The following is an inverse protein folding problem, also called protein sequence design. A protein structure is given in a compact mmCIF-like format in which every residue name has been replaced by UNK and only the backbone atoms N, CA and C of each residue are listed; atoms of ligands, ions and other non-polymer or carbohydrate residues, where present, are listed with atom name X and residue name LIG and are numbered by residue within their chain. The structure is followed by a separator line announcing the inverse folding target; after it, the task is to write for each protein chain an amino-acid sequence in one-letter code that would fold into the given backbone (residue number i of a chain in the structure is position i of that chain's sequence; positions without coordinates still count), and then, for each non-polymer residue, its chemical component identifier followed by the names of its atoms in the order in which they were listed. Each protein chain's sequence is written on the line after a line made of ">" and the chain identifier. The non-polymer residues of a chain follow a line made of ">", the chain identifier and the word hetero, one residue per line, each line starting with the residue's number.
data_IF_323077690977
#
_entry.id   IF_323077690977
#
_cell.length_a   1.000
_cell.length_b   1.000
_cell.length_c   1.000
_cell.angle_alpha   90.00
_cell.angle_beta   90.00
_cell.angle_gamma   90.00
#
_symmetry.space_group_name_H-M   'P 1'
#
loop_
_entity.id
_entity.type
_entity.pdbx_description
1 polymer ?
#
# COMPACT_ATOMS: atom_id res chain seq x y z
N UNK A 1 -39.47 -27.69 2.23
CA UNK A 1 -38.43 -26.78 2.19
C UNK A 1 -38.01 -25.26 1.84
N UNK A 2 -38.46 -24.91 2.49
CA UNK A 2 -39.15 -23.11 2.78
C UNK A 2 -38.70 -23.14 4.33
N UNK A 3 -37.62 -22.57 4.86
CA UNK A 3 -37.33 -22.24 6.48
C UNK A 3 -36.03 -22.35 6.94
N UNK A 4 -35.49 -21.68 6.09
CA UNK A 4 -33.98 -21.77 7.26
C UNK A 4 -33.27 -20.74 6.42
N UNK A 5 -34.01 -19.06 6.02
CA UNK A 5 -33.65 -17.95 5.91
C UNK A 5 -33.36 -17.29 7.27
N UNK A 6 -32.53 -18.23 7.69
CA UNK A 6 -32.54 -17.32 9.48
C UNK A 6 -31.67 -15.68 9.07
N UNK A 7 -32.30 -14.94 9.30
CA UNK A 7 -31.52 -13.33 9.16
C UNK A 7 -30.17 -13.33 9.79
N UNK A 8 -29.10 -13.79 8.70
CA UNK A 8 -28.01 -13.69 9.73
C UNK A 8 -27.52 -11.50 9.78
N UNK A 9 -28.19 -12.00 11.34
CA UNK A 9 -27.69 -10.33 11.90
C UNK A 9 -26.36 -10.10 11.27
N UNK A 10 -25.96 -9.03 10.81
CA UNK A 10 -24.20 -8.70 11.41
C UNK A 10 -24.03 -9.22 12.84
N UNK A 11 -22.71 -10.27 13.06
CA UNK A 11 -22.14 -10.54 14.16
C UNK A 11 -22.24 -9.23 14.88
N UNK A 12 -23.22 -9.01 15.53
CA UNK A 12 -22.58 -7.94 16.95
C UNK A 12 -21.51 -9.07 17.65
N UNK A 13 -20.46 -8.96 17.99
CA UNK A 13 -18.97 -9.61 18.25
C UNK A 13 -19.96 -9.77 19.81
N UNK A 14 -20.75 -10.65 20.37
CA UNK A 14 -20.60 -11.24 22.08
C UNK A 14 -19.76 -12.08 22.22
N UNK A 15 -18.25 -11.73 22.51
CA UNK A 15 -16.81 -12.09 23.08
C UNK A 15 -16.02 -10.97 22.28
N UNK A 16 -15.83 -10.49 23.49
CA UNK A 16 -14.55 -9.98 23.42
C UNK A 16 -14.67 -8.24 22.63
N UNK A 17 -14.86 -7.27 24.09
CA UNK A 17 -14.68 -5.92 23.15
C UNK A 17 -13.39 -5.40 22.33
N UNK A 18 -13.39 -5.39 21.14
CA UNK A 18 -12.73 -4.53 20.61
C UNK A 18 -11.72 -3.48 21.26
N UNK A 19 -10.70 -3.70 21.77
CA UNK A 19 -9.67 -2.54 22.32
C UNK A 19 -10.09 -1.37 21.93
N UNK A 20 -10.40 -1.10 21.09
CA UNK A 20 -10.92 0.07 20.72
C UNK A 20 -9.84 1.47 20.84
N UNK A 21 -8.58 1.00 20.25
CA UNK A 21 -7.14 2.10 20.84
C UNK A 21 -7.00 2.95 19.82
N UNK A 22 -7.55 2.40 18.42
CA UNK A 22 -7.26 3.12 17.13
C UNK A 22 -8.31 4.10 16.95
N UNK A 23 -7.88 5.65 17.18
CA UNK A 23 -9.09 6.64 16.27
C UNK A 23 -8.85 6.77 14.85
N UNK A 24 -9.35 7.67 14.39
CA UNK A 24 -9.31 7.85 13.23
C UNK A 24 -8.42 8.58 12.89
N UNK A 25 -7.73 9.50 13.66
CA UNK A 25 -6.58 10.02 13.27
C UNK A 25 -5.02 8.82 13.04
N UNK A 26 -5.22 7.79 14.05
CA UNK A 26 -4.41 7.00 14.24
C UNK A 26 -4.56 6.19 12.64
N UNK A 27 -6.05 5.41 12.38
CA UNK A 27 -6.35 4.55 10.96
C UNK A 27 -5.62 5.48 9.86
N UNK A 28 -6.02 6.95 9.57
CA UNK A 28 -5.36 8.10 8.53
C UNK A 28 -3.96 8.43 8.81
N UNK A 29 -3.30 8.34 10.11
CA UNK A 29 -1.47 8.48 9.73
C UNK A 29 -1.10 6.49 9.54
N UNK A 30 -1.93 5.41 9.75
CA UNK A 30 -1.65 4.71 8.65
C UNK A 30 -2.13 4.58 7.48
N UNK A 31 -2.93 5.08 6.85
CA UNK A 31 -2.87 5.13 5.16
C UNK A 31 -2.22 6.05 4.51
N UNK A 32 -1.83 7.10 5.24
CA UNK A 32 -1.54 7.98 4.58
C UNK A 32 0.34 7.87 5.05
N UNK A 33 0.62 7.01 6.00
CA UNK A 33 2.16 6.70 6.46
C UNK A 33 2.60 5.75 5.34
N UNK A 34 1.83 4.71 5.32
CA UNK A 34 1.32 3.37 4.11
C UNK A 34 2.49 4.13 2.63
N UNK A 35 1.21 4.87 2.22
CA UNK A 35 1.21 5.19 0.55
C UNK A 35 2.51 6.45 0.37
N UNK A 36 2.09 7.34 1.39
CA UNK A 36 3.58 8.07 0.49
C UNK A 36 5.09 7.28 1.50
N UNK A 37 5.79 7.44 0.87
CA UNK A 37 7.14 6.47 1.09
C UNK A 37 7.83 7.33 -0.22
N UNK A 38 9.48 7.47 0.35
CA UNK A 38 9.94 7.77 -0.51
C UNK A 38 10.18 7.40 -1.85
N UNK A 39 10.13 6.29 -1.92
CA UNK A 39 9.79 5.84 -3.65
C UNK A 39 8.84 5.97 -4.44
N UNK A 40 7.38 6.40 -3.62
CA UNK A 40 6.31 7.30 -4.11
C UNK A 40 6.88 8.67 -4.63
N UNK A 41 7.61 8.93 -3.59
CA UNK A 41 8.13 10.39 -4.03
C UNK A 41 8.81 10.67 -4.85
N UNK A 42 9.45 9.50 -5.25
CA UNK A 42 10.52 9.74 -6.33
C UNK A 42 9.73 9.26 -7.39
N UNK A 43 8.69 8.47 -7.91
CA UNK A 43 8.05 8.43 -8.87
C UNK A 43 6.73 9.52 -9.11
N UNK A 44 6.25 10.25 -7.98
CA UNK A 44 5.73 11.08 -8.71
C UNK A 44 6.64 12.33 -9.15
N UNK A 45 8.05 12.69 -8.77
CA UNK A 45 9.00 13.63 -9.27
C UNK A 45 8.98 13.57 -10.90
N UNK A 46 9.41 11.67 -11.15
CA UNK A 46 9.58 10.93 -12.66
C UNK A 46 7.86 11.50 -13.20
N UNK A 47 7.19 11.10 -12.71
CA UNK A 47 6.22 11.51 -13.43
C UNK A 47 5.37 12.67 -13.94
N UNK A 48 5.88 13.60 -13.24
CA UNK A 48 5.40 15.62 -13.22
C UNK A 48 7.19 15.61 -14.52
N UNK A 49 8.06 14.89 -14.45
CA UNK A 49 9.34 15.08 -15.47
C UNK A 49 8.73 15.04 -16.82
N UNK A 50 7.88 13.58 -17.19
CA UNK A 50 7.47 13.31 -17.61
C UNK A 50 6.19 14.50 -18.70
N UNK A 51 5.36 14.26 -18.12
CA UNK A 51 3.79 15.21 -18.34
C UNK A 51 4.11 16.63 -17.95
N UNK A 52 4.95 17.33 -17.35
CA UNK A 52 4.99 18.18 -16.40
C UNK A 52 3.90 18.78 -15.76
N UNK A 53 3.30 19.93 -16.24
CA UNK A 53 2.11 19.94 -15.38
C UNK A 53 0.95 19.43 -15.30
N UNK A 54 0.79 18.99 -16.60
CA UNK A 54 -0.06 17.76 -17.01
C UNK A 54 -0.22 16.73 -15.94
N UNK A 55 0.80 16.54 -15.85
CA UNK A 55 0.61 15.30 -14.48
C UNK A 55 -0.44 15.44 -13.38
N UNK A 56 -0.69 16.41 -12.97
CA UNK A 56 -1.94 16.28 -12.17
C UNK A 56 -3.49 16.03 -12.82
N UNK A 57 -3.63 15.52 -14.14
CA UNK A 57 -4.74 14.78 -14.43
C UNK A 57 -4.43 13.64 -14.37
N UNK A 58 -3.73 12.46 -14.75
CA UNK A 58 -3.15 11.13 -14.30
C UNK A 58 -3.25 11.08 -13.31
N UNK A 59 -2.78 11.72 -12.25
CA UNK A 59 -2.59 12.07 -10.68
C UNK A 59 -4.16 11.92 -10.37
N UNK A 60 -5.18 12.52 -10.16
CA UNK A 60 -6.59 12.80 -10.03
C UNK A 60 -7.39 11.88 -10.52
N UNK A 61 -7.11 11.24 -11.91
CA UNK A 61 -7.85 9.88 -12.40
C UNK A 61 -7.30 9.10 -11.67
N UNK A 62 -5.82 8.69 -10.89
CA UNK A 62 -5.28 7.81 -10.04
C UNK A 62 -6.16 7.86 -8.93
N UNK A 63 -6.49 9.02 -8.28
CA UNK A 63 -7.28 9.35 -7.17
C UNK A 63 -8.67 8.74 -7.44
N UNK A 64 -9.04 9.02 -8.02
CA UNK A 64 -10.77 8.71 -8.57
C UNK A 64 -10.70 6.99 -8.27
N UNK A 65 -10.03 6.39 -9.10
CA UNK A 65 -9.78 5.09 -9.54
C UNK A 65 -9.22 4.69 -7.11
N UNK A 66 -8.00 4.71 -6.80
CA UNK A 66 -8.36 5.03 -5.50
C UNK A 66 -9.59 5.02 -4.82
N UNK A 67 -10.12 5.74 -4.59
CA UNK A 67 -11.92 5.97 -3.89
C UNK A 67 -12.35 5.16 -4.64
N UNK A 68 -12.43 4.45 -5.66
CA UNK A 68 -13.25 3.01 -6.38
C UNK A 68 -12.99 1.97 -5.61
N UNK A 69 -11.30 1.66 -5.45
CA UNK A 69 -10.62 0.61 -4.39
C UNK A 69 -11.32 0.46 -2.80
N UNK A 70 -10.92 1.69 -2.30
CA UNK A 70 -11.26 2.22 -1.14
C UNK A 70 -12.54 1.88 -0.73
N UNK A 71 -13.68 2.36 -1.84
CA UNK A 71 -15.15 2.20 -1.19
C UNK A 71 -15.10 0.58 -1.32
N UNK A 72 -14.43 -0.72 -2.05
CA UNK A 72 -14.80 -1.69 -1.88
C UNK A 72 -14.42 -2.57 -0.71
N UNK A 73 -13.11 -1.86 -0.47
CA UNK A 73 -12.40 -2.16 0.83
C UNK A 73 -13.14 -2.37 2.22
N UNK A 74 -13.77 -1.12 2.33
CA UNK A 74 -14.74 -0.41 3.48
C UNK A 74 -15.60 -1.62 3.23
N UNK A 75 -16.53 -2.09 2.24
CA UNK A 75 -17.71 -2.52 2.64
C UNK A 75 -17.36 -4.43 2.84
N UNK A 76 -15.90 -4.77 2.11
CA UNK A 76 -15.62 -5.86 2.28
C UNK A 76 -15.15 -5.90 3.87
N UNK A 77 -14.37 -5.15 4.38
CA UNK A 77 -13.73 -4.89 5.77
C UNK A 77 -14.82 -4.97 6.97
N UNK A 78 -15.78 -4.06 6.48
CA UNK A 78 -16.63 -4.12 7.77
C UNK A 78 -17.75 -5.28 7.64
N UNK A 79 -18.38 -6.00 6.25
CA UNK A 79 -19.32 -7.18 5.82
C UNK A 79 -18.27 -8.39 6.81
N UNK A 80 -17.12 -8.36 6.99
CA UNK A 80 -16.20 -9.45 7.44
C UNK A 80 -15.52 -8.90 8.25
N UNK A 81 -15.55 -8.10 9.37
CA UNK A 81 -14.68 -8.05 10.03
C UNK A 81 -13.60 -8.57 11.04
N UNK A 82 -12.67 -8.97 10.05
CA UNK A 82 -11.44 -9.84 10.44
C UNK A 82 -10.19 -9.22 9.83
N UNK A 83 -9.10 -9.70 11.02
CA UNK A 83 -7.55 -9.23 10.44
C UNK A 83 -7.37 -10.15 9.16
N UNK A 84 -7.75 -10.87 8.64
CA UNK A 84 -7.23 -11.35 7.73
C UNK A 84 -7.69 -10.81 6.46
N UNK A 85 -8.36 -10.24 6.72
CA UNK A 85 -8.87 -8.96 5.78
C UNK A 85 -8.60 -9.20 4.03
N UNK A 86 -7.80 -9.45 2.98
CA UNK A 86 -8.53 -9.72 2.31
C UNK A 86 -8.79 -11.30 1.77
N UNK A 87 -7.71 -12.26 2.59
CA UNK A 87 -7.95 -13.61 2.19
C UNK A 87 -9.62 -13.91 2.85
N UNK A 88 -9.53 -13.59 3.59
CA UNK A 88 -11.26 -13.77 4.70
C UNK A 88 -12.41 -13.30 3.87
N UNK A 89 -12.19 -12.07 3.09
CA UNK A 89 -13.07 -11.58 2.52
C UNK A 89 -13.72 -12.75 0.85
N UNK A 90 -12.27 -13.05 0.11
CA UNK A 90 -11.84 -13.56 -0.84
C UNK A 90 -12.38 -15.18 -0.76
N UNK A 91 -12.26 -15.46 0.53
CA UNK A 91 -12.79 -16.89 0.88
C UNK A 91 -14.14 -17.25 0.65
N UNK A 92 -15.08 -16.43 1.67
CA UNK A 92 -16.25 -16.36 1.50
C UNK A 92 -16.59 -15.98 -0.10
N UNK A 93 -15.95 -15.21 -0.83
CA UNK A 93 -16.73 -14.60 -2.01
C UNK A 93 -16.76 -15.78 -2.89
N UNK A 94 -15.23 -16.36 -3.26
CA UNK A 94 -14.83 -16.85 -4.31
C UNK A 94 -13.73 -18.24 -4.10
N UNK A 95 -13.61 -18.66 -2.43
CA UNK A 95 -12.84 -19.79 -2.03
C UNK A 95 -11.42 -19.27 -1.90
N UNK A 96 -10.97 -20.62 -1.03
CA UNK A 96 -9.47 -20.88 -0.70
C UNK A 96 -8.69 -20.05 -1.65
N UNK A 97 -8.29 -21.13 -3.02
CA UNK A 97 -7.05 -21.21 -4.21
C UNK A 97 -7.03 -19.06 -4.15
N UNK A 98 -8.23 -17.99 -4.68
CA UNK A 98 -8.16 -17.08 -5.05
C UNK A 98 -7.95 -16.16 -3.74
N UNK A 99 -8.03 -16.78 -2.48
CA UNK A 99 -7.80 -15.86 -1.09
C UNK A 99 -6.56 -16.03 -1.26
N UNK A 100 -5.88 -17.39 -1.34
CA UNK A 100 -4.02 -17.56 -0.50
C UNK A 100 -3.87 -16.53 -1.80
N UNK A 101 -3.87 -16.34 -3.06
CA UNK A 101 -3.17 -16.23 -4.11
C UNK A 101 -2.97 -14.97 -3.71
N UNK A 102 -4.14 -14.11 -3.36
CA UNK A 102 -4.27 -12.55 -3.35
C UNK A 102 -3.60 -12.08 -2.26
N UNK A 103 -3.47 -12.50 -1.31
CA UNK A 103 -2.25 -12.45 0.12
C UNK A 103 -1.33 -12.68 -0.20
N UNK A 104 -0.44 -13.47 -0.81
CA UNK A 104 0.59 -14.35 -1.01
C UNK A 104 1.89 -13.30 -1.80
N UNK A 105 0.62 -13.89 -2.97
CA UNK A 105 1.18 -12.69 -4.14
C UNK A 105 1.19 -10.86 -3.87
N UNK A 106 0.05 -10.42 -3.99
CA UNK A 106 -0.43 -8.92 -3.69
C UNK A 106 -0.17 -8.35 -2.25
N UNK A 107 0.25 -9.01 -1.72
CA UNK A 107 0.93 -8.22 0.05
C UNK A 107 2.27 -8.96 0.57
N UNK A 108 2.32 -10.08 0.57
CA UNK A 108 3.48 -10.89 1.08
C UNK A 108 5.01 -10.86 -0.33
N UNK A 109 4.84 -11.40 -1.23
CA UNK A 109 5.47 -10.91 -2.24
C UNK A 109 6.10 -9.51 -2.45
N UNK A 110 4.99 -8.32 -2.83
CA UNK A 110 5.05 -7.07 -2.78
C UNK A 110 5.96 -6.48 -1.71
N UNK A 111 5.21 -6.66 -0.24
CA UNK A 111 6.22 -6.63 0.99
C UNK A 111 7.36 -6.93 0.99
N UNK A 112 8.33 -7.90 0.37
CA UNK A 112 9.20 -8.36 0.01
C UNK A 112 9.96 -7.49 -0.92
N UNK A 113 9.52 -6.94 -1.54
CA UNK A 113 10.25 -6.38 -2.59
C UNK A 113 10.29 -4.94 -2.41
N UNK A 114 9.16 -4.61 -2.21
CA UNK A 114 8.92 -3.14 -1.92
C UNK A 114 9.37 -2.19 -0.48
N UNK A 115 9.22 -2.96 0.57
CA UNK A 115 9.88 -2.76 1.82
C UNK A 115 11.48 -2.52 1.11
N UNK A 116 11.82 -3.59 0.85
CA UNK A 116 13.66 -3.50 0.94
C UNK A 116 13.65 -2.26 -0.18
N UNK A 117 13.14 -2.56 -1.32
CA UNK A 117 13.64 -0.94 -2.24
C UNK A 117 13.44 0.48 -1.39
N UNK A 118 12.46 0.67 -0.64
CA UNK A 118 12.24 1.53 0.63
C UNK A 118 13.20 1.71 1.44
N UNK A 119 14.41 0.43 2.03
CA UNK A 119 15.40 0.76 2.79
C UNK A 119 16.33 0.94 1.89
N UNK A 120 16.92 0.25 1.11
CA UNK A 120 17.68 0.78 -0.22
C UNK A 120 18.18 1.70 -0.87
N UNK A 121 16.82 2.34 -0.79
CA UNK A 121 16.37 4.53 -1.03
C UNK A 121 16.77 5.03 -0.13
N UNK A 122 16.93 4.46 1.23
CA UNK A 122 17.30 5.18 2.55
C UNK A 122 18.83 4.96 2.35
N UNK A 123 19.24 3.73 1.71
CA UNK A 123 20.93 3.31 2.17
C UNK A 123 22.09 4.40 1.03
N UNK A 124 21.03 4.68 0.02
CA UNK A 124 21.31 5.46 -1.08
C UNK A 124 21.35 6.79 -0.87
N UNK A 125 20.51 7.15 0.22
CA UNK A 125 20.38 8.49 0.40
C UNK A 125 21.40 9.08 1.08
N UNK A 126 21.33 7.97 1.87
CA UNK A 126 22.29 8.23 3.35
C UNK A 126 24.22 8.17 3.01
N UNK A 127 24.31 7.48 1.76
CA UNK A 127 25.52 7.17 1.37
C UNK A 127 25.68 8.67 0.27
N UNK A 128 25.21 9.33 -0.31
CA UNK A 128 24.76 10.84 -0.54
C UNK A 128 25.09 11.79 0.43
N UNK A 129 24.60 11.93 1.64
CA UNK A 129 24.96 12.72 2.81
C UNK A 129 26.32 12.53 3.38
N UNK A 130 26.60 10.61 3.80
CA UNK A 130 27.26 10.52 4.31
C UNK A 130 28.34 9.34 3.94
N UNK A 131 29.41 9.48 2.82
CA UNK A 131 30.22 8.59 2.08
C UNK A 131 30.72 7.56 3.11
N UNK A 132 31.00 7.66 4.12
CA UNK A 132 31.23 6.85 5.25
C UNK A 132 30.28 5.50 5.44
N UNK A 133 28.98 5.72 5.40
CA UNK A 133 28.16 4.63 5.23
C UNK A 133 27.90 4.22 3.66
N UNK A 134 28.01 4.72 2.73
CA UNK A 134 28.04 3.93 1.57
C UNK A 134 28.42 2.60 0.97
N UNK A 135 27.56 2.25 0.49
CA UNK A 135 27.92 0.49 -0.07
C UNK A 135 27.45 -0.38 1.49
N UNK A 136 27.14 0.29 3.10
CA UNK A 136 26.61 -0.84 3.82
C UNK A 136 25.45 -1.00 3.83
N UNK A 137 25.06 -1.95 4.13
CA UNK A 137 23.21 -2.12 4.74
C UNK A 137 22.60 -2.14 6.33
N UNK A 138 23.38 -1.73 6.88
CA UNK A 138 23.69 -1.86 7.99
C UNK A 138 22.61 -0.51 9.24
N UNK A 139 22.36 0.30 8.05
CA UNK A 139 20.96 1.25 8.15
C UNK A 139 19.70 0.39 7.88
N UNK A 140 19.65 0.10 7.06
CA UNK A 140 18.54 -0.78 5.78
C UNK A 140 18.33 -1.70 7.28
N UNK A 141 19.02 -2.66 7.33
CA UNK A 141 18.95 -3.20 8.85
C UNK A 141 18.37 -3.22 9.89
N UNK A 142 19.39 -2.29 10.51
CA UNK A 142 18.96 -1.35 11.75
C UNK A 142 17.35 -1.02 11.78
N UNK A 143 17.20 -0.56 10.66
CA UNK A 143 15.49 0.31 10.54
C UNK A 143 14.62 -1.17 10.75
N UNK A 144 14.75 -1.91 10.27
CA UNK A 144 13.95 -2.91 9.77
C UNK A 144 13.94 -4.01 11.57
N UNK A 145 14.71 -4.06 11.78
CA UNK A 145 15.08 -4.79 12.89
C UNK A 145 14.25 -3.95 14.26
N UNK A 146 14.66 -2.52 14.16
CA UNK A 146 14.12 -1.68 15.40
C UNK A 146 12.55 -2.01 14.61
N UNK A 147 12.04 -1.62 13.52
CA UNK A 147 10.35 -1.23 13.45
C UNK A 147 10.15 -3.03 13.87
N UNK A 148 10.50 -4.44 13.84
CA UNK A 148 10.71 -5.34 13.94
C UNK A 148 9.95 -5.95 15.45
N UNK A 149 11.37 -4.86 16.68
CA UNK A 149 11.12 -5.24 17.76
C UNK A 149 9.81 -4.45 18.14
N UNK A 150 10.21 -3.40 17.78
CA UNK A 150 8.70 -1.90 17.70
C UNK A 150 7.17 -2.92 18.05
N UNK A 151 7.11 -3.76 16.90
CA UNK A 151 6.02 -4.12 16.49
C UNK A 151 5.74 -5.64 17.00
N UNK A 152 6.58 -6.05 17.56
CA UNK A 152 6.51 -7.09 18.53
C UNK A 152 6.32 -6.74 20.25
N UNK A 153 6.56 -5.54 20.60
CA UNK A 153 6.27 -5.08 21.85
C UNK A 153 4.77 -4.52 22.03
N UNK A 154 4.14 -4.19 20.72
CA UNK A 154 2.54 -4.29 20.26
C UNK A 154 1.98 -2.49 20.20
N UNK A 155 0.54 -3.00 19.84
CA UNK A 155 -0.01 -1.72 18.97
C UNK A 155 -0.26 -0.40 19.38
N UNK A 156 0.12 -0.11 20.90
CA UNK A 156 0.02 1.07 21.23
C UNK A 156 1.37 2.18 21.02
N UNK A 157 2.80 1.18 20.94
CA UNK A 157 3.61 1.74 20.21
C UNK A 157 3.65 2.02 18.86
N UNK A 158 3.47 1.03 18.21
CA UNK A 158 2.47 1.15 16.74
C UNK A 158 1.90 2.75 16.46
N UNK A 159 0.69 2.72 16.85
CA UNK A 159 -0.29 3.89 16.84
C UNK A 159 0.66 5.21 17.25
N UNK A 160 1.35 5.24 18.17
CA UNK A 160 1.81 6.60 18.25
C UNK A 160 3.01 7.13 17.63
N UNK A 161 3.81 6.24 17.42
CA UNK A 161 4.92 6.27 16.51
C UNK A 161 4.30 6.52 14.44
N UNK A 162 3.49 5.68 14.48
CA UNK A 162 2.85 5.89 12.85
C UNK A 162 2.30 7.41 12.88
N UNK A 163 1.58 8.10 13.82
CA UNK A 163 0.80 9.31 13.92
C UNK A 163 2.35 10.11 13.99
N UNK A 164 3.40 9.85 14.75
CA UNK A 164 4.42 11.42 14.60
C UNK A 164 4.76 11.38 12.96
N UNK A 165 5.07 10.03 12.78
CA UNK A 165 6.23 9.74 11.42
C UNK A 165 5.50 10.44 10.18
N UNK A 166 3.66 9.77 9.93
CA UNK A 166 3.33 10.06 8.95
C UNK A 166 2.98 12.04 9.00
N UNK A 167 2.65 12.46 10.43
CA UNK A 167 2.75 14.07 9.95
C UNK A 167 3.63 14.74 9.79
N UNK A 168 5.08 13.92 10.54
CA UNK A 168 6.42 14.71 10.21
C UNK A 168 6.24 14.95 8.17
N UNK A 169 6.38 13.64 7.95
CA UNK A 169 6.28 13.50 6.50
C UNK A 169 5.02 14.52 5.56
N UNK A 170 4.09 14.43 6.43
CA UNK A 170 3.32 15.38 5.56
C UNK A 170 3.54 16.73 5.30
N UNK A 171 4.14 17.05 6.93
CA UNK A 171 4.61 18.31 6.91
C UNK A 171 5.65 18.44 6.09
N UNK A 172 6.51 17.88 6.30
CA UNK A 172 7.76 17.85 5.06
C UNK A 172 7.20 18.44 3.59
N UNK A 173 6.41 16.97 3.08
CA UNK A 173 6.23 17.24 1.71
C UNK A 173 5.26 18.72 1.79
N UNK A 174 4.46 19.40 2.67
CA UNK A 174 3.75 20.02 2.09
C UNK A 174 4.42 22.09 2.53
N UNK A 175 5.31 21.59 3.18
CA UNK A 175 6.08 22.65 3.30
C UNK A 175 7.40 23.09 1.72
N UNK A 176 8.06 21.53 1.42
CA UNK A 176 8.15 21.31 -0.16
C UNK A 176 7.68 22.45 -1.56
N UNK A 177 6.05 21.91 -1.12
CA UNK A 177 5.08 22.41 -1.86
C UNK A 177 4.34 23.81 -1.55
N UNK A 178 4.56 24.65 -0.79
CA UNK A 178 4.29 25.61 -0.24
C UNK A 178 5.43 26.61 -0.61
N UNK A 179 6.54 25.75 -0.49
CA UNK A 179 7.34 26.86 -0.41
C UNK A 179 7.72 27.77 -2.29
N UNK A 180 7.38 26.68 -2.72
CA UNK A 180 7.04 26.64 -4.63
C UNK A 180 5.88 27.62 -4.92
N UNK A 181 5.22 27.93 -4.05
CA UNK A 181 3.97 28.68 -4.47
C UNK A 181 4.35 30.28 -4.03
N UNK A 182 4.89 30.35 -2.95
CA UNK A 182 5.64 31.90 -2.03
C UNK A 182 6.60 32.28 -2.75
N UNK A 183 7.79 31.34 -3.27
CA UNK A 183 8.83 31.46 -3.76
C UNK A 183 9.84 32.31 -2.56
N UNK A 184 9.60 32.22 -1.30
CA UNK A 184 9.95 32.54 -0.23
C UNK A 184 11.05 32.15 0.03
N UNK A 185 11.35 31.33 0.49
CA UNK A 185 12.99 30.35 0.66
C UNK A 185 13.75 30.47 -0.62
N UNK A 186 13.62 30.18 -1.79
CA UNK A 186 14.81 30.16 -2.97
C UNK A 186 14.14 30.95 -4.24
N UNK A 187 15.05 31.48 -4.68
CA UNK A 187 14.12 32.57 -5.99
C UNK A 187 13.88 31.77 -7.11
N UNK A 188 12.27 31.28 -7.37
CA UNK A 188 12.18 30.46 -8.52
C UNK A 188 12.85 30.21 -9.59
N UNK A 189 13.21 28.96 -10.26
CA UNK A 189 14.41 29.22 -11.57
C UNK A 189 13.24 29.05 -13.07
N UNK A 190 12.02 28.87 -12.37
CA UNK A 190 11.03 29.15 -13.79
C UNK A 190 9.62 29.69 -13.33
N UNK A 191 8.57 30.68 -14.04
CA UNK A 191 8.02 31.61 -13.36
C UNK A 191 6.63 30.57 -14.04
N UNK A 192 5.00 31.01 -13.14
CA UNK A 192 4.21 30.13 -13.44
C UNK A 192 3.58 30.78 -14.88
N UNK A 193 3.93 31.49 -15.49
CA UNK A 193 3.68 31.44 -16.87
C UNK A 193 3.91 30.33 -18.07
N UNK A 194 5.34 30.12 -17.62
CA UNK A 194 6.65 29.54 -18.43
C UNK A 194 5.77 27.94 -17.97
N UNK A 195 4.92 27.66 -16.88
CA UNK A 195 4.51 26.46 -16.68
C UNK A 195 2.80 26.18 -17.32
N UNK A 196 2.13 27.41 -17.73
CA UNK A 196 1.01 27.21 -18.18
C UNK A 196 1.07 26.94 -20.07
N UNK A 197 2.12 27.66 -20.33
CA UNK A 197 2.21 27.24 -21.43
C UNK A 197 3.02 25.83 -22.12
N UNK A 198 3.23 25.03 -21.36
CA UNK A 198 3.84 23.58 -21.19
C UNK A 198 2.70 22.58 -20.90
N UNK A 199 0.99 23.18 -20.97
CA UNK A 199 -0.19 22.24 -20.43
C UNK A 199 0.10 20.97 -21.98
N UNK A 200 0.26 19.95 -21.79
CA UNK A 200 0.24 19.03 -23.03
C UNK A 200 -0.04 17.49 -22.39
N UNK A 201 -1.39 17.41 -22.76
CA UNK A 201 -1.68 15.94 -22.00
C UNK A 201 -0.82 14.78 -22.81
N UNK A 202 -0.73 14.87 -24.50
CA UNK A 202 0.20 14.03 -25.50
C UNK A 202 -0.99 12.67 -24.99
N UNK A 203 -0.21 11.67 -25.48
CA UNK A 203 -0.53 10.09 -25.84
C UNK A 203 0.34 9.45 -24.54
N UNK A 204 1.40 10.35 -24.17
CA UNK A 204 1.87 9.81 -22.40
C UNK A 204 1.16 9.87 -21.33
N UNK A 205 0.10 10.73 -21.12
CA UNK A 205 -0.49 11.24 -20.17
C UNK A 205 -1.36 10.13 -19.54
N UNK A 206 -1.63 9.29 -20.91
CA UNK A 206 -2.52 7.87 -20.42
C UNK A 206 -1.55 6.91 -19.65
N UNK A 207 -0.26 7.03 -20.23
CA UNK A 207 0.38 5.86 -19.30
C UNK A 207 0.69 6.04 -18.21
N UNK A 208 0.90 7.44 -17.83
CA UNK A 208 1.52 7.92 -16.68
C UNK A 208 0.19 8.05 -15.19
N UNK A 209 -1.05 7.28 -16.11
CA UNK A 209 -1.76 6.89 -14.98
C UNK A 209 -1.31 5.45 -14.40
N UNK A 210 -1.06 4.56 -14.61
CA UNK A 210 -0.32 3.76 -14.13
C UNK A 210 0.48 4.04 -13.19
N UNK A 211 1.10 4.62 -13.79
CA UNK A 211 2.32 5.40 -12.60
C UNK A 211 2.01 5.99 -11.02
N UNK A 212 0.58 6.83 -11.39
CA UNK A 212 0.30 7.43 -10.42
C UNK A 212 -1.13 6.92 -9.83
N UNK A 213 -0.95 5.28 -10.28
CA UNK A 213 -2.32 4.60 -9.35
C UNK A 213 -0.86 4.27 -7.81
N UNK A 214 0.43 3.81 -8.44
CA UNK A 214 1.43 3.38 -7.35
C UNK A 214 1.30 4.44 -5.98
N UNK A 215 1.05 5.56 -6.33
CA UNK A 215 0.67 7.17 -5.13
C UNK A 215 -0.33 7.13 -4.61
N UNK A 216 -1.28 5.71 -4.54
CA UNK A 216 -2.02 5.94 -3.74
C UNK A 216 -2.33 4.51 -3.27
N UNK A 217 -1.60 3.26 -3.78
CA UNK A 217 -2.28 2.22 -3.55
C UNK A 217 -1.30 1.57 -1.86
N UNK A 218 -2.25 1.20 -1.07
CA UNK A 218 -1.64 0.77 0.52
C UNK A 218 -2.76 1.61 1.12
N UNK A 219 -3.69 2.21 1.26
CA UNK A 219 -4.69 2.96 1.79
C UNK A 219 -5.72 2.56 2.58
N UNK A 220 -5.42 0.67 2.17
CA UNK A 220 -6.93 -0.55 2.52
C UNK A 220 -5.88 -1.04 3.72
N UNK A 221 -4.52 -0.81 4.17
CA UNK A 221 -3.68 -0.96 5.47
C UNK A 221 -4.52 -1.45 6.80
N UNK A 222 -5.61 -0.44 6.23
CA UNK A 222 -6.33 -0.18 7.90
C UNK A 222 -7.42 -1.03 8.21
N UNK A 223 -7.45 -1.77 6.90
CA UNK A 223 -8.66 -3.25 7.03
C UNK A 223 -8.42 -4.00 8.15
N UNK A 224 -7.08 -4.90 7.69
CA UNK A 224 -6.46 -5.73 8.99
C UNK A 224 -6.48 -4.91 10.22
N UNK A 225 -6.53 -3.64 10.43
CA UNK A 225 -6.52 -3.40 12.21
C UNK A 225 -7.94 -3.35 12.62
N UNK A 226 -9.14 -3.49 11.34
CA UNK A 226 -10.65 -3.18 11.90
C UNK A 226 -10.92 -3.96 13.39
N UNK A 227 -10.15 -4.87 14.29
CA UNK A 227 -10.33 -5.43 15.45
C UNK A 227 -9.78 -4.35 16.64
N UNK A 228 -9.60 -3.62 16.35
CA UNK A 228 -8.16 -2.63 17.28
C UNK A 228 -9.07 -0.75 16.58
N UNK A 229 -10.16 -1.02 15.95
CA UNK A 229 -10.98 0.83 15.64
C UNK A 229 -11.79 0.91 16.64
N UNK A 230 -11.74 1.88 17.24
CA UNK A 230 -12.71 2.68 18.17
C UNK A 230 -14.08 2.44 17.32
N UNK A 231 -14.48 2.79 16.16
CA UNK A 231 -15.64 2.37 15.47
C UNK A 231 -15.02 2.29 14.38
N UNK A 232 -15.39 0.75 13.96
CA UNK A 232 -14.76 0.23 12.92
C UNK A 232 -15.63 1.14 11.60
N UNK A 233 -17.12 0.79 11.70
CA UNK A 233 -17.83 1.01 10.34
C UNK A 233 -18.09 2.57 10.25
N UNK A 234 -17.34 3.52 10.59
CA UNK A 234 -17.47 4.97 10.86
C UNK A 234 -15.75 5.51 9.99
N UNK A 235 -15.20 4.88 10.98
CA UNK A 235 -13.39 5.22 10.79
C UNK A 235 -12.96 4.39 9.72
N UNK A 236 -13.05 3.10 9.43
CA UNK A 236 -12.35 2.68 8.23
C UNK A 236 -12.75 3.39 6.67
N UNK A 237 -13.84 3.45 6.67
CA UNK A 237 -13.89 4.24 5.48
C UNK A 237 -13.80 5.46 5.18
N UNK A 238 -13.73 6.46 6.31
CA UNK A 238 -12.78 7.55 6.26
C UNK A 238 -11.82 7.86 6.59
N UNK A 239 -10.93 7.05 7.17
CA UNK A 239 -9.78 7.15 6.97
C UNK A 239 -9.10 6.94 5.78
N UNK A 240 -9.47 5.91 4.87
CA UNK A 240 -9.17 5.89 3.39
C UNK A 240 -9.47 6.81 2.35
N UNK A 241 -10.59 7.22 2.75
CA UNK A 241 -11.38 8.74 1.29
C UNK A 241 -10.72 9.57 2.29
N UNK A 242 -10.38 10.43 3.32
CA UNK A 242 -9.59 10.96 3.79
C UNK A 242 -8.24 11.40 3.67
N UNK A 243 -7.56 10.26 4.12
CA UNK A 243 -6.26 9.98 3.44
C UNK A 243 -5.91 9.81 2.07
N UNK A 244 -6.36 9.04 1.24
CA UNK A 244 -6.57 9.28 0.23
C UNK A 244 -6.58 11.05 -1.02
N UNK A 245 -7.76 11.86 -0.42
CA UNK A 245 -7.77 12.98 -0.38
C UNK A 245 -6.19 14.33 0.19
N UNK A 246 -6.11 13.44 0.93
CA UNK A 246 -4.94 14.25 1.79
C UNK A 246 -3.58 14.03 0.83
N UNK A 247 -3.81 12.48 0.74
CA UNK A 247 -2.64 11.79 -0.59
C UNK A 247 -2.37 13.16 -1.67
N UNK A 248 -3.48 13.36 -2.14
CA UNK A 248 -3.42 14.09 -3.72
C UNK A 248 -3.05 15.40 -3.32
N UNK A 249 -3.58 15.79 -2.72
CA UNK A 249 -3.95 17.69 -2.19
C UNK A 249 -2.35 17.61 -2.16
N UNK A 250 -1.45 16.58 -1.07
CA UNK A 250 0.01 16.66 -0.93
C UNK A 250 0.84 16.83 -1.81
N UNK A 251 0.78 15.75 -2.45
CA UNK A 251 1.15 15.23 -4.09
C UNK A 251 0.92 15.84 -5.08
N UNK A 252 -0.55 16.19 -5.73
CA UNK A 252 -0.18 17.51 -5.86
C UNK A 252 0.53 18.78 -5.95
N UNK A 253 0.20 19.19 -4.81
CA UNK A 253 1.44 20.95 -4.09
C UNK A 253 2.82 20.33 -4.64
N UNK A 254 3.32 18.90 -3.93
CA UNK A 254 4.83 18.97 -4.28
C UNK A 254 5.59 18.49 -5.70
N UNK A 255 4.14 17.83 -6.32
CA UNK A 255 4.23 17.58 -8.01
C UNK A 255 4.67 18.91 -8.79
N UNK A 256 3.79 19.93 -8.94
CA UNK A 256 4.18 21.52 -9.29
C UNK A 256 4.65 21.98 -8.66
N UNK A 257 5.06 22.34 -7.46
CA UNK A 257 5.84 22.67 -6.50
C UNK A 257 7.59 22.64 -7.23
N UNK A 258 7.47 21.12 -7.59
CA UNK A 258 9.07 20.84 -8.64
C UNK A 258 9.46 21.22 -9.44
N UNK A 259 8.40 22.03 -10.56
CA UNK A 259 8.21 22.35 -11.76
C UNK A 259 8.91 23.69 -11.58
N UNK A 260 9.10 24.45 -10.74
CA UNK A 260 9.67 25.85 -10.52
C UNK A 260 10.80 25.74 -10.11
N UNK A 261 11.50 24.91 -9.74
CA UNK A 261 12.83 24.64 -9.27
C UNK A 261 13.54 23.89 -10.19
N UNK A 262 13.50 22.93 -10.16
CA UNK A 262 13.57 22.00 -11.41
C UNK A 262 13.29 21.90 -12.68
N UNK A 263 14.47 21.46 -14.17
CA UNK A 263 14.00 21.13 -15.31
C UNK A 263 13.35 20.03 -15.36
N UNK A 264 12.48 19.58 -16.26
CA UNK A 264 12.12 18.37 -16.31
C UNK A 264 12.43 16.83 -16.48
N UNK A 265 14.16 17.32 -17.10
CA UNK A 265 15.06 16.50 -17.41
C UNK A 265 15.46 16.12 -16.08
N UNK A 266 15.88 16.34 -14.74
CA UNK A 266 16.31 16.28 -13.89
C UNK A 266 15.47 15.66 -13.06
N UNK A 267 14.09 15.94 -12.99
CA UNK A 267 13.47 15.03 -12.59
C UNK A 267 12.67 14.10 -13.21
N UNK A 268 12.91 13.84 -14.44
CA UNK A 268 13.14 12.39 -15.11
C UNK A 268 14.58 11.30 -14.88
N UNK A 269 15.17 11.93 -14.82
CA UNK A 269 16.81 10.86 -15.04
C UNK A 269 17.88 11.06 -13.44
N UNK A 270 17.22 12.09 -12.48
CA UNK A 270 17.92 11.89 -11.38
C UNK A 270 17.45 10.99 -11.15
N UNK A 271 18.48 10.03 -10.01
CA UNK A 271 18.19 8.75 -9.15
C UNK A 271 17.64 9.12 -7.88
N UNK A 272 17.42 10.74 -7.34
CA UNK A 272 17.02 10.80 -6.07
C UNK A 272 16.57 12.28 -6.27
N UNK A 273 15.20 12.92 -7.45
CA UNK A 273 14.78 13.94 -7.43
C UNK A 273 14.32 14.24 -6.74
N UNK A 274 13.72 13.99 -5.48
CA UNK A 274 13.35 14.78 -3.87
C UNK A 274 14.58 15.14 -3.37
N UNK A 275 15.76 15.22 -3.75
CA UNK A 275 16.91 15.51 -2.82
C UNK A 275 17.74 16.67 -4.11
N UNK A 276 17.00 16.09 -4.88
CA UNK A 276 17.67 17.85 -6.10
C UNK A 276 16.46 18.60 -5.79
N UNK A 277 15.31 18.21 -5.35
CA UNK A 277 14.08 19.23 -5.21
C UNK A 277 14.49 19.85 -3.84
N UNK A 278 14.63 19.26 -3.17
CA UNK A 278 14.31 20.20 -1.22
C UNK A 278 15.85 20.86 -1.36
N UNK A 279 17.11 20.63 -1.71
CA UNK A 279 18.48 21.30 -2.14
C UNK A 279 17.69 22.68 -2.72
N UNK A 280 17.82 22.45 -3.95
CA UNK A 280 16.76 23.46 -4.97
C UNK A 280 15.70 24.49 -4.00
N UNK A 281 15.42 24.13 -3.35
CA UNK A 281 13.94 25.18 -2.85
C UNK A 281 14.57 25.77 -1.50
N UNK A 282 15.52 24.91 -0.76
CA UNK A 282 15.72 25.35 0.87
C UNK A 282 17.02 25.25 1.03
N UNK A 283 18.42 25.10 -0.35
CA UNK A 283 19.43 25.13 -0.26
C UNK A 283 20.10 23.93 0.98
N UNK A 284 21.20 23.76 1.60
CA UNK A 284 21.32 22.89 2.56
C UNK A 284 20.86 22.61 3.45
N UNK A 285 19.78 23.23 3.79
CA UNK A 285 18.60 23.08 4.58
C UNK A 285 17.54 22.39 4.70
N UNK A 286 17.61 22.11 3.16
CA UNK A 286 16.41 21.30 2.41
C UNK A 286 16.82 19.85 2.10
N UNK A 287 18.46 19.52 2.25
CA UNK A 287 18.95 18.27 2.84
C UNK A 287 18.48 17.92 3.77
N UNK A 288 19.01 18.59 4.39
CA UNK A 288 18.54 17.51 6.16
C UNK A 288 16.69 18.03 6.18
N UNK A 289 16.51 18.71 5.71
CA UNK A 289 14.74 18.87 5.68
C UNK A 289 14.26 17.49 5.06
N UNK A 290 15.05 16.96 3.45
CA UNK A 290 14.17 15.83 2.68
C UNK A 290 14.88 14.79 3.96
N UNK A 291 16.18 14.32 4.09
CA UNK A 291 16.82 13.30 5.02
C UNK A 291 15.34 13.00 6.26
N UNK A 292 15.52 13.76 7.08
CA UNK A 292 14.55 13.50 7.62
C UNK A 292 13.20 13.43 7.55
N UNK A 293 12.38 13.46 6.38
CA UNK A 293 11.33 13.23 5.07
C UNK A 293 11.20 11.88 5.09
N UNK A 294 12.27 11.89 4.07
CA UNK A 294 12.94 10.51 3.42
C UNK A 294 12.71 8.79 4.26
N UNK A 295 13.86 9.31 5.54
CA UNK A 295 14.00 8.40 6.95
C UNK A 295 12.57 7.58 7.51
N UNK A 296 11.54 9.15 7.37
CA UNK A 296 10.17 8.92 8.54
C UNK A 296 9.73 8.33 7.41
N UNK A 297 9.18 8.93 6.17
CA UNK A 297 8.45 7.84 5.28
C UNK A 297 8.40 6.35 5.18
N UNK A 298 9.86 6.41 5.12
CA UNK A 298 10.43 4.48 4.66
C UNK A 298 10.24 3.74 6.36
N UNK A 299 10.51 4.54 7.22
CA UNK A 299 9.80 4.19 8.76
C UNK A 299 8.33 4.13 8.93
N UNK A 300 7.55 5.10 8.05
CA UNK A 300 6.51 4.93 8.48
C UNK A 300 5.71 3.59 7.64
N UNK A 301 6.26 3.68 6.50
CA UNK A 301 5.76 2.09 5.60
C UNK A 301 6.41 0.85 6.42
N UNK A 302 7.36 0.91 6.45
CA UNK A 302 7.73 -0.65 7.38
C UNK A 302 7.23 -0.97 8.63
N UNK A 303 6.99 0.08 9.71
CA UNK A 303 5.86 0.08 10.60
C UNK A 303 4.62 -0.61 10.55
N UNK A 304 3.59 0.52 9.28
CA UNK A 304 2.59 -0.28 9.09
C UNK A 304 2.92 -1.39 8.25
N UNK A 305 3.57 -1.94 7.19
CA UNK A 305 3.55 -3.64 6.65
C UNK A 305 3.79 -4.55 7.91
N UNK A 306 4.64 -4.35 9.01
CA UNK A 306 4.91 -5.31 9.87
C UNK A 306 3.72 -5.00 10.55
N UNK A 307 2.88 -4.00 10.77
CA UNK A 307 2.12 -4.45 11.75
C UNK A 307 0.49 -4.72 10.98
N UNK A 308 0.58 -4.69 9.27
CA UNK A 308 -0.64 -5.15 9.01
C UNK A 308 -0.41 -6.39 9.11
N UNK A 309 0.76 -6.50 7.38
CA UNK A 309 0.91 -7.70 7.18
C UNK A 309 0.92 -9.26 7.79
N UNK A 310 1.33 -9.46 8.93
CA UNK A 310 1.58 -10.07 10.08
C UNK A 310 0.34 -10.50 10.23
N UNK A 311 -0.79 -9.79 10.26
CA UNK A 311 -1.86 -10.14 10.92
C UNK A 311 -2.96 -10.68 10.09
N UNK A 312 -2.43 -10.10 8.64
CA UNK A 312 -3.40 -10.80 7.44
C UNK A 312 -2.63 -12.74 7.51
N UNK A 313 -1.66 -13.02 7.60
CA UNK A 313 -0.93 -13.80 7.84
C UNK A 313 -1.72 -14.91 8.98
N UNK A 314 -1.67 -13.85 10.28
CA UNK A 314 -2.48 -14.43 11.16
C UNK A 314 -3.94 -15.23 10.93
N UNK A 315 -4.80 -14.58 10.47
CA UNK A 315 -6.22 -14.34 10.11
C UNK A 315 -5.75 -15.84 9.28
N UNK A 316 -4.89 -16.07 8.26
CA UNK A 316 -5.18 -16.83 6.89
C UNK A 316 -4.59 -18.20 8.06
N UNK A 317 -3.62 -18.46 8.82
CA UNK A 317 -3.18 -19.37 10.04
C UNK A 317 -4.43 -20.12 10.21
N UNK A 318 -5.29 -18.79 11.03
CA UNK A 318 -6.70 -19.29 12.14
C UNK A 318 -7.51 -19.82 11.22
N UNK A 319 -7.53 -19.51 9.63
CA UNK A 319 -8.43 -20.42 8.69
C UNK A 319 -7.85 -21.82 8.11
N UNK A 320 -6.62 -22.07 8.45
CA UNK A 320 -6.13 -23.14 7.63
C UNK A 320 -5.46 -23.24 6.62
N UNK A 321 -4.98 -21.64 6.09
CA UNK A 321 -5.08 -21.14 4.86
C UNK A 321 -3.48 -20.93 4.64
N UNK A 322 -2.86 -20.97 6.17
CA UNK A 322 -1.24 -20.80 6.09
C UNK A 322 -1.03 -21.49 6.95
N UNK A 323 0.39 -21.69 7.37
CA UNK A 323 1.12 -22.63 8.54
C UNK A 323 0.31 -21.85 9.56
N UNK A 324 0.03 -23.11 10.83
CA UNK A 324 -0.55 -22.88 12.20
C UNK A 324 0.44 -21.55 13.08
N UNK A 325 1.45 -22.31 12.63
CA UNK A 325 2.71 -21.16 13.68
C UNK A 325 2.75 -20.13 13.15
N UNK A 326 1.95 -19.49 12.12
CA UNK A 326 1.91 -18.10 12.09
C UNK A 326 0.50 -17.34 12.80
N UNK A 327 -0.20 -18.28 13.39
CA UNK A 327 -1.25 -17.66 14.34
C UNK A 327 -0.43 -17.58 15.56
N UNK A 328 0.67 -17.85 15.92
CA UNK A 328 1.18 -17.94 17.42
C UNK A 328 1.10 -16.25 17.96
N UNK A 329 0.24 -16.10 19.22
CA UNK A 329 0.59 -15.36 19.58
C UNK A 329 1.44 -14.91 20.68
N UNK A 330 2.04 -13.62 21.51
CA UNK A 330 2.76 -13.62 22.42
C UNK A 330 1.32 -12.97 23.38
N UNK A 331 2.12 -13.73 24.69
CA UNK A 331 0.83 -13.84 26.18
C UNK A 331 0.33 -12.33 25.82
N UNK A 332 1.41 -11.57 26.38
CA UNK A 332 1.11 -10.37 26.63
C UNK A 332 0.59 -9.25 25.97
N UNK A 333 1.10 -9.07 24.29
CA UNK A 333 0.66 -7.98 23.60
C UNK A 333 -0.35 -8.50 22.64
N UNK A 334 -0.67 -9.86 22.23
CA UNK A 334 -1.41 -10.57 21.30
C UNK A 334 -0.61 -10.43 20.43
N UNK A 335 0.29 -10.09 20.00
CA UNK A 335 0.94 -9.95 18.69
C UNK A 335 1.02 -11.32 17.73
N UNK A 336 1.32 -11.49 16.37
CA UNK A 336 1.30 -12.83 16.22
C UNK A 336 3.01 -12.69 15.32
N UNK A 337 3.49 -12.78 16.53
CA UNK A 337 5.52 -12.53 16.20
C UNK A 337 5.93 -13.78 15.39
N UNK A 338 5.18 -14.72 15.30
CA UNK A 338 6.30 -15.58 14.05
C UNK A 338 5.75 -15.38 12.71
N UNK A 339 4.56 -14.41 12.37
CA UNK A 339 4.61 -13.68 11.21
C UNK A 339 5.48 -12.49 11.00
N UNK A 340 5.27 -11.54 12.20
CA UNK A 340 6.08 -10.56 12.34
C UNK A 340 7.40 -10.87 12.08
N UNK A 341 8.00 -12.05 12.15
CA UNK A 341 9.34 -12.42 12.10
C UNK A 341 10.06 -12.97 10.81
N UNK A 342 8.55 -13.56 10.40
CA UNK A 342 8.49 -14.51 8.80
C UNK A 342 8.85 -13.02 8.10
N UNK A 343 7.47 -12.02 7.98
CA UNK A 343 7.47 -10.79 7.43
C UNK A 343 8.94 -10.44 6.96
N UNK A 344 9.29 -9.79 8.28
CA UNK A 344 10.42 -9.09 8.70
C UNK A 344 11.70 -10.23 7.68
N UNK A 345 11.79 -11.53 7.95
CA UNK A 345 12.50 -12.02 7.14
C UNK A 345 12.32 -11.93 5.45
N UNK A 346 11.57 -12.42 5.39
CA UNK A 346 11.50 -12.03 3.62
C UNK A 346 11.47 -10.80 3.01
N UNK A 347 11.23 -9.55 4.18
CA UNK A 347 11.82 -8.39 3.29
C UNK A 347 12.99 -8.04 3.33
N UNK A 348 14.10 -8.79 4.08
CA UNK A 348 15.46 -8.84 4.51
C UNK A 348 15.87 -9.34 3.69
N UNK A 349 15.53 -10.22 2.78
CA UNK A 349 15.70 -11.76 1.89
C UNK A 349 16.31 -11.02 0.49
N UNK A 350 16.10 -9.91 0.09
CA UNK A 350 15.77 -8.91 -0.85
C UNK A 350 17.54 -8.46 -1.07
N UNK A 351 17.53 -7.93 0.24
CA UNK A 351 18.81 -6.92 0.97
C UNK A 351 20.06 -8.03 0.82
N UNK A 352 19.90 -9.26 1.32
CA UNK A 352 20.85 -10.01 1.64
C UNK A 352 21.21 -10.72 0.18
N UNK A 353 20.33 -11.18 -0.80
CA UNK A 353 20.93 -11.65 -2.26
C UNK A 353 21.25 -11.00 -2.90
N UNK A 354 20.58 -9.21 -3.03
CA UNK A 354 21.20 -8.69 -4.27
C UNK A 354 21.68 -7.24 -3.63
N UNK A 355 22.00 -7.04 -2.54
CA UNK A 355 22.57 -6.34 -2.30
C UNK A 355 22.33 -4.91 -2.68
N UNK A 356 23.18 -3.72 -3.40
CA UNK A 356 22.95 -2.46 -3.43
C UNK A 356 22.16 -2.74 -5.09
N UNK A 357 22.27 -3.83 -5.72
CA UNK A 357 21.00 -4.09 -7.03
C UNK A 357 20.07 -3.00 -6.79
N UNK A 358 19.61 -2.22 -7.04
CA UNK A 358 18.45 -1.34 -6.66
C UNK A 358 17.76 -1.38 -8.25
N UNK A 359 18.30 -1.99 -8.94
CA UNK A 359 18.20 -1.71 -10.67
C UNK A 359 17.29 -3.30 -10.68
N UNK A 360 17.84 -4.60 -9.96
CA UNK A 360 17.11 -5.42 -9.98
C UNK A 360 15.90 -5.51 -9.12
N UNK A 361 15.94 -5.19 -7.52
CA UNK A 361 15.37 -4.66 -6.46
C UNK A 361 13.90 -3.91 -6.93
N UNK A 362 14.19 -3.07 -8.04
CA UNK A 362 13.35 -1.90 -8.78
C UNK A 362 12.43 -2.61 -9.80
N UNK A 363 13.15 -3.85 -10.60
CA UNK A 363 12.33 -4.49 -11.62
C UNK A 363 10.87 -5.49 -11.35
N UNK A 364 12.08 -6.42 -10.16
CA UNK A 364 10.91 -7.15 -8.97
C UNK A 364 9.85 -6.29 -8.47
N UNK A 365 9.88 -4.94 -7.80
CA UNK A 365 8.90 -4.55 -7.75
C UNK A 365 7.89 -4.12 -8.40
N UNK A 366 8.22 -3.98 -9.75
CA UNK A 366 7.02 -3.55 -10.83
C UNK A 366 6.28 -4.38 -11.22
N UNK A 367 7.25 -5.84 -11.18
CA UNK A 367 6.45 -7.41 -10.93
C UNK A 367 5.54 -7.64 -9.82
N UNK A 368 6.19 -7.71 -9.50
CA UNK A 368 5.27 -7.95 -8.17
C UNK A 368 3.95 -6.96 -7.57
N UNK A 369 4.13 -5.70 -8.08
CA UNK A 369 3.46 -4.57 -8.19
C UNK A 369 1.99 -5.27 -9.08
N UNK A 370 1.93 -5.88 -10.16
CA UNK A 370 0.92 -6.28 -11.16
C UNK A 370 0.02 -7.26 -10.39
N UNK A 371 1.07 -8.39 -9.32
CA UNK A 371 -0.01 -9.41 -8.60
C UNK A 371 -0.31 -8.74 -7.19
N UNK A 372 -0.64 -7.05 -6.93
CA UNK A 372 -1.45 -6.70 -6.32
C UNK A 372 -2.54 -5.89 -7.19
N UNK A 373 -2.11 -5.57 -8.27
CA UNK A 373 -3.53 -4.92 -8.85
C UNK A 373 -4.67 -6.37 -9.09
N UNK A 374 -3.87 -7.23 -9.06
CA UNK A 374 -4.59 -8.19 -9.40
C UNK A 374 -5.82 -8.63 -8.17
N UNK A 375 -4.77 -8.03 -6.93
CA UNK A 375 -5.38 -8.85 -5.79
C UNK A 375 -6.74 -7.40 -5.59
N UNK A 376 -6.43 -6.12 -6.27
CA UNK A 376 -7.62 -5.52 -6.19
C UNK A 376 -8.44 -5.84 -7.31
N UNK A 377 -8.14 -6.16 -8.02
CA UNK A 377 -9.22 -6.85 -9.19
C UNK A 377 -10.33 -7.69 -8.13
N UNK A 378 -9.48 -8.88 -7.18
CA UNK A 378 -10.64 -9.37 -7.06
C UNK A 378 -11.00 -9.34 -5.63
N UNK A 379 -10.65 -7.91 -4.75
CA UNK A 379 -11.35 -7.37 -3.99
C UNK A 379 -12.88 -6.80 -4.60
N UNK A 380 -12.54 -5.83 -5.58
CA UNK A 380 -13.63 -5.74 -6.62
C UNK A 380 -14.79 -6.68 -6.58
N UNK A 381 -14.14 -7.90 -6.92
CA UNK A 381 -15.36 -9.07 -7.36
C UNK A 381 -15.51 -9.59 -6.34
N UNK A 382 -15.58 -9.21 -5.54
CA UNK A 382 -15.80 -10.25 -3.82
C UNK A 382 -16.83 -9.38 -3.41
N UNK A 383 -16.93 -7.87 -3.86
CA UNK A 383 -17.93 -6.94 -3.22
C UNK A 383 -19.22 -7.38 -4.97
N UNK A 384 -19.25 -7.87 -5.85
CA UNK A 384 -20.03 -8.26 -6.65
C UNK A 384 -20.72 -9.50 -6.20
N UNK A 385 -19.76 -10.62 -6.44
CA UNK A 385 -19.93 -11.90 -5.60
C UNK A 385 -20.13 -11.67 -4.65
N UNK A 386 -20.38 -11.20 -3.24
CA UNK A 386 -21.07 -11.01 -1.97
C UNK A 386 -22.37 -10.51 -1.94
N UNK A 387 -22.57 -9.59 -3.18
CA UNK A 387 -23.84 -8.63 -3.03
C UNK A 387 -24.84 -9.37 -3.81
N UNK A 388 -24.17 -10.35 -4.66
CA UNK A 388 -25.33 -11.27 -5.93
C UNK A 388 -25.60 -12.58 -4.82
N UNK A 389 -24.81 -13.02 -3.40
CA UNK A 389 -24.96 -13.94 -2.91
C UNK A 389 -25.49 -13.85 -1.62
N UNK A 390 -25.22 -12.69 -1.21
CA UNK A 390 -25.95 -12.99 0.34
C UNK A 390 -26.67 -11.17 -0.07
N UNK A 391 -27.07 -10.79 -0.69
CA UNK A 391 -28.33 -9.80 -0.78
C UNK A 391 -29.05 -9.17 0.49
N UNK A 392 -29.58 -9.70 1.90
CA UNK A 392 -29.78 -9.25 2.73
C UNK A 392 -29.17 -8.74 4.05
N UNK A 393 -27.76 -9.74 3.67
CA UNK A 393 -26.68 -9.73 4.98
C UNK A 393 -26.78 -7.95 5.11
N UNK A 394 -26.37 -7.99 6.54
CA UNK A 394 -26.17 -6.50 7.26
C UNK A 394 -24.95 -5.94 6.60
N UNK A 395 -25.09 -4.59 6.30
CA UNK A 395 -23.32 -3.94 5.81
C UNK A 395 -23.39 -2.47 5.99
N UNK A 396 -22.64 -2.32 7.41
CA UNK A 396 -22.40 -1.27 8.08
C UNK A 396 -21.96 -0.40 7.20
N UNK A 397 -21.40 -0.40 5.78
CA UNK A 397 -21.04 0.37 4.90
C UNK A 397 -21.47 -0.30 3.77
N UNK A 398 -22.21 0.44 3.03
CA UNK A 398 -22.04 0.21 1.31
C UNK A 398 -21.87 1.06 0.07
N UNK A 399 -20.79 0.16 -0.64
CA UNK A 399 -20.33 0.94 -1.77
C UNK A 399 -21.48 1.98 -2.10
N UNK A 400 -21.01 3.26 -2.27
CA UNK A 400 -21.92 4.08 -3.42
C UNK A 400 -21.96 4.06 -4.98
N UNK A 401 -23.42 4.40 -5.43
CA UNK A 401 -23.40 3.98 -7.05
C UNK A 401 -23.08 2.49 -7.38
N UNK A 402 -23.30 1.50 -6.42
CA UNK A 402 -22.95 -0.08 -7.09
C UNK A 402 -23.68 -0.16 -8.50
N UNK A 403 -22.86 -1.28 -9.10
CA UNK A 403 -21.43 -1.24 -9.04
C UNK A 403 -20.91 -0.53 -9.34
N UNK A 404 -21.02 0.55 -10.22
CA UNK A 404 -19.96 1.25 -11.09
C UNK A 404 -18.41 2.04 -10.33
N UNK A 405 -18.44 1.92 -9.09
CA UNK A 405 -16.89 1.97 -8.28
C UNK A 405 -16.28 0.56 -8.68
N UNK A 406 -17.08 -0.42 -8.51
CA UNK A 406 -16.35 -1.77 -8.70
C UNK A 406 -15.82 -2.19 -10.38
N UNK A 407 -16.50 -1.57 -11.45
CA UNK A 407 -16.60 -1.54 -12.25
C UNK A 407 -15.18 -0.90 -12.65
N UNK A 408 -15.76 0.38 -12.93
CA UNK A 408 -14.24 1.35 -12.98
C UNK A 408 -13.13 0.79 -12.26
N UNK A 409 -12.89 0.48 -10.87
CA UNK A 409 -11.84 0.26 -10.27
C UNK A 409 -11.62 -1.17 -11.37
N UNK A 410 -11.85 -1.99 -11.49
CA UNK A 410 -11.39 -3.17 -12.34
C UNK A 410 -10.83 -2.52 -13.61
N UNK A 411 -12.10 -1.81 -14.33
CA UNK A 411 -10.97 -1.24 -15.43
C UNK A 411 -9.93 -0.83 -15.42
N UNK A 412 -9.73 0.24 -14.29
CA UNK A 412 -8.58 1.12 -14.21
C UNK A 412 -7.32 -0.11 -13.67
N UNK A 413 -7.31 -0.82 -12.88
CA UNK A 413 -6.25 -2.07 -12.51
C UNK A 413 -6.18 -2.78 -13.56
N UNK A 414 -6.31 -3.35 -14.37
CA UNK A 414 -6.72 -3.76 -15.66
C UNK A 414 -5.44 -2.76 -16.69
N UNK A 415 -6.00 -1.53 -16.82
CA UNK A 415 -5.26 -0.54 -17.13
C UNK A 415 -4.21 -0.64 -17.11
N UNK A 416 -4.32 -0.22 -15.54
CA UNK A 416 -2.63 -0.13 -15.34
C UNK A 416 -1.64 -1.32 -15.16
N UNK A 417 -2.21 -2.46 -15.27
CA UNK A 417 -1.41 -3.87 -15.38
C UNK A 417 -0.66 -3.98 -16.93
N UNK A 418 -1.60 -3.16 -18.22
CA UNK A 418 -1.45 -3.45 -19.15
C UNK A 418 -0.15 -2.10 -19.54
N UNK A 419 -0.51 -1.34 -18.86
CA UNK A 419 0.96 -0.10 -19.19
C UNK A 419 1.98 -0.13 -17.80
N UNK A 420 2.11 -1.14 -16.70
CA UNK A 420 2.90 -1.24 -16.02
C UNK A 420 4.44 -0.99 -16.22
N UNK A 421 4.37 -1.49 -17.38
CA UNK A 421 6.13 -1.70 -18.29
C UNK A 421 6.50 0.00 -18.30
N UNK A 422 7.56 0.16 -17.96
CA UNK A 422 8.20 1.69 -18.52
C UNK A 422 8.82 2.21 -19.34
N UNK A 423 9.19 0.73 -20.17
CA UNK A 423 9.51 0.72 -21.59
C UNK A 423 9.30 -0.80 -22.20
N UNK A 424 8.79 -0.68 -23.45
CA UNK A 424 9.07 -1.73 -24.07
C UNK A 424 10.14 -2.67 -23.93
N UNK A 425 11.12 -3.07 -23.69
CA UNK A 425 11.82 -3.90 -23.66
C UNK A 425 11.83 -4.33 -22.22
N UNK A 426 11.41 -3.61 -21.44
CA UNK A 426 11.12 -4.63 -20.01
C UNK A 426 9.83 -5.57 -20.06
N UNK A 427 9.43 -5.31 -20.88
CA UNK A 427 7.67 -5.16 -20.65
C UNK A 427 7.89 -7.21 -20.35
N UNK A 428 8.38 -7.91 -21.50
CA UNK A 428 8.60 -9.18 -21.57
C UNK A 428 9.00 -9.48 -20.41
N UNK A 429 9.80 -9.41 -19.41
CA UNK A 429 10.87 -9.60 -18.46
C UNK A 429 9.99 -9.20 -17.34
N UNK A 430 8.99 -8.05 -17.24
CA UNK A 430 8.09 -7.84 -15.59
C UNK A 430 7.23 -8.67 -16.00
N UNK A 431 6.60 -8.96 -17.18
CA UNK A 431 5.62 -9.47 -16.99
C UNK A 431 5.82 -11.65 -17.10
N UNK A 432 7.17 -12.03 -17.41
CA UNK A 432 7.77 -13.24 -17.12
C UNK A 432 7.80 -13.24 -15.74
N UNK A 433 8.13 -12.18 -14.77
CA UNK A 433 8.44 -12.27 -13.51
C UNK A 433 7.42 -12.38 -12.36
N UNK A 434 6.23 -12.15 -12.86
CA UNK A 434 4.77 -11.45 -12.42
C UNK A 434 4.42 -12.90 -12.92
N UNK A 435 4.17 -13.43 -13.69
CA UNK A 435 3.94 -14.69 -14.17
C UNK A 435 4.10 -15.80 -13.50
N UNK A 436 5.88 -15.75 -13.04
CA UNK A 436 6.77 -16.98 -12.45
C UNK A 436 6.04 -16.88 -11.05
N UNK A 437 5.88 -15.89 -10.18
CA UNK A 437 5.42 -15.62 -8.89
C UNK A 437 3.77 -15.96 -8.55
N UNK A 438 3.20 -15.52 -9.98
CA UNK A 438 1.79 -15.80 -9.23
C UNK A 438 2.02 -17.40 -10.22
N UNK A 439 2.84 -17.90 -10.81
CA UNK A 439 2.95 -19.87 -11.02
C UNK A 439 3.33 -20.24 -9.87
N UNK A 440 4.27 -19.93 -8.95
CA UNK A 440 4.89 -20.30 -7.73
C UNK A 440 3.84 -20.53 -7.17
N UNK A 441 3.04 -19.02 -6.94
CA UNK A 441 2.19 -19.54 -5.67
C UNK A 441 1.02 -19.74 -5.53
N UNK A 442 0.35 -19.83 -6.90
CA UNK A 442 -0.77 -20.78 -7.23
C UNK A 442 -0.17 -22.40 -6.89
N UNK A 443 0.29 -22.81 -7.66
CA UNK A 443 1.10 -24.00 -7.19
C UNK A 443 1.19 -24.35 -6.31
N UNK A 444 1.97 -24.06 -5.22
CA UNK A 444 2.08 -23.95 -3.54
C UNK A 444 0.45 -23.87 -2.96
N UNK A 445 -0.14 -22.88 -3.61
CA UNK A 445 -1.51 -23.03 -2.79
C UNK A 445 -2.46 -24.14 -2.97
N UNK A 446 -2.15 -24.35 -4.19
CA UNK A 446 -3.30 -25.67 -5.14
C UNK A 446 -2.60 -26.84 -3.83
N UNK A 447 -1.42 -26.87 -4.10
CA UNK A 447 -0.81 -28.23 -2.92
C UNK A 447 -1.05 -28.10 -1.68
N UNK A 448 -1.27 -27.09 -1.11
CA UNK A 448 -2.03 -26.90 0.43
C UNK A 448 -2.86 -27.02 0.34
N UNK A 449 -4.32 -26.45 -0.33
CA UNK A 449 -5.34 -27.03 -0.35
C UNK A 449 -6.02 -27.90 -0.65
N UNK A 450 -5.11 -29.03 -1.36
CA UNK A 450 -5.35 -30.43 -1.93
C UNK A 450 -4.70 -31.34 -0.56
N UNK A 451 -3.72 -31.66 -0.41
CA UNK A 451 -2.96 -31.98 0.41
C UNK A 451 -3.07 -31.64 1.96
N UNK A 452 -3.45 -30.67 2.04
CA UNK A 452 -3.33 -30.18 3.41
C UNK A 452 -4.83 -29.55 4.01
N UNK A 453 -5.47 -28.76 3.46
CA UNK A 453 -6.25 -28.59 3.94
C UNK A 453 -7.32 -29.84 3.30
N UNK A 454 -7.45 -30.29 2.39
CA UNK A 454 -8.16 -31.49 1.74
C UNK A 454 -9.78 -31.11 1.43
N UNK A 455 -9.42 -29.24 0.83
CA UNK A 455 -10.74 -29.02 0.54
C UNK A 455 -10.86 -28.69 -1.10
N UNK A 456 -12.14 -27.95 -1.60
CA UNK A 456 -11.99 -27.40 -3.07
C UNK A 456 -11.51 -26.46 -3.15
N UNK A 457 -11.09 -26.11 -4.10
CA UNK A 457 -10.29 -25.30 -4.61
C UNK A 457 -10.95 -23.42 -4.31
N UNK A 458 -12.52 -23.46 -5.08
CA UNK A 458 -13.10 -22.33 -5.95
C UNK A 458 -14.30 -22.24 -4.87
N UNK A 459 -14.60 -23.73 -4.20
CA UNK A 459 -15.39 -23.61 -2.93
C UNK A 459 -16.02 -22.39 -2.20
N UNK A 460 -16.65 -21.54 -2.23
CA UNK A 460 -16.70 -20.33 -0.94
C UNK A 460 -17.13 -20.48 0.61
N UNK A 461 -16.80 -20.66 0.98
CA UNK A 461 -17.23 -21.08 2.70
C UNK A 461 -18.51 -19.74 2.85
N UNK A 462 -19.51 -20.60 3.51
CA UNK A 462 -20.59 -19.89 4.36
C UNK A 462 -19.85 -18.87 4.98
N UNK A 463 -20.61 -17.25 5.03
CA UNK A 463 -20.33 -16.23 5.77
C UNK A 463 -20.70 -16.81 7.14
N UNK A 464 -21.11 -17.55 7.48
CA UNK A 464 -22.03 -17.97 8.47
C UNK A 464 -21.04 -18.87 9.61
N UNK A 465 -20.34 -19.59 8.96
CA UNK A 465 -19.43 -20.56 9.42
C UNK A 465 -18.08 -19.62 10.10
N UNK A 466 -17.50 -18.18 9.32
CA UNK A 466 -16.96 -17.96 9.52
C UNK A 466 -16.59 -17.30 10.64
N UNK A 467 -18.10 -16.36 11.30
CA UNK A 467 -18.89 -15.63 12.18
C UNK A 467 -18.76 -16.36 13.76
N UNK A 468 -18.24 -18.17 13.37
CA UNK A 468 -18.35 -18.82 14.27
C UNK A 468 -17.13 -19.45 14.27
N UNK A 469 -15.86 -19.09 14.09
CA UNK A 469 -14.33 -19.27 14.34
C UNK A 469 -14.24 -18.09 14.75
#
# INVERSE_FOLDING_TARGET
>A
MQDAVSKAAAPTAAGKKARGILGLKSLMAVAVGLVVSQGVMVLMLQGVGIAGSAFIVPLGIAWVLALCYAASFSELALLVPRAGSLSAYTEVALGHFPAILSVFSGYVVVAMFALSAELLLVNFLLGVLYPAVEGTQYVAFGILGAFTVLNLLGIDVFAKLQNVLAFAMVVALTLLGVSALTGGFAPHAFRAAELAGDFNLGDGAFTLIALAIWGYVGAEFVCPLVGDARRPERYIPRSMYLGLTVIFAVFALYCLGALFYLPREVLMTAELPHLEYATAAFGGSGTFLLAVAAITATCSTVNTSLAAVPRMLQGMAEQGQAFPVLGWKTRKTREPWVAVLFTAGVTGLPLLIWGNDAGTVGLLLISAAIAWLIAYIIAHVNVIALRRRYPDAERPYRSPFYPLPQLIGIAGMVYAIVYASPAPELTVEIFTNAGVVLGIVSVVAVAWIKLVMKKPLFKPEPLNEIAKR
#
